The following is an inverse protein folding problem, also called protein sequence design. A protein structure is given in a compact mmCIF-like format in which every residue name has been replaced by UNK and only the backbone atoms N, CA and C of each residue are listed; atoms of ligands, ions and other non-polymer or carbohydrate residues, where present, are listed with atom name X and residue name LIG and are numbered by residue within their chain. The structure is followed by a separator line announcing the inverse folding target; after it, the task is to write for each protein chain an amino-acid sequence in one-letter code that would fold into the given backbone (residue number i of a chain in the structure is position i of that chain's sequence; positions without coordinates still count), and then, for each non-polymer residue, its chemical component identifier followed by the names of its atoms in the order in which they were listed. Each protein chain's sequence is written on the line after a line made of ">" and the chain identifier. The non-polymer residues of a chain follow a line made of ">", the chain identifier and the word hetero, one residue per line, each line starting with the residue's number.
data_IF_452228004583
#
_entry.id   IF_452228004583
#
_cell.length_a   1.000
_cell.length_b   1.000
_cell.length_c   1.000
_cell.angle_alpha   90.00
_cell.angle_beta   90.00
_cell.angle_gamma   90.00
#
_symmetry.space_group_name_H-M   'P 1'
#
loop_
_entity.id
_entity.type
_entity.pdbx_description
1 polymer ?
#
# COMPACT_ATOMS: atom_id res chain seq x y z
N UNK A 1 11.12 15.26 -7.36
CA UNK A 1 11.07 14.86 -5.98
C UNK A 1 10.27 13.57 -5.72
N UNK A 2 10.77 12.38 -6.20
CA UNK A 2 10.38 11.06 -6.27
C UNK A 2 10.94 10.93 -4.68
N UNK A 3 10.46 11.07 -3.42
CA UNK A 3 10.67 11.21 -2.15
C UNK A 3 10.42 9.42 -1.25
N UNK A 4 9.77 8.59 -1.85
CA UNK A 4 9.91 7.03 -1.34
C UNK A 4 10.36 6.23 -2.14
N UNK A 5 10.40 6.33 -3.84
CA UNK A 5 10.76 5.03 -4.81
C UNK A 5 10.09 3.57 -4.43
N UNK A 6 8.78 4.11 -3.71
CA UNK A 6 8.20 2.75 -3.80
C UNK A 6 7.19 1.93 -5.07
N UNK A 7 6.82 3.11 -5.18
CA UNK A 7 6.51 2.64 -6.83
C UNK A 7 4.89 1.82 -6.75
N UNK A 8 4.35 2.04 -5.86
CA UNK A 8 3.65 0.57 -5.26
C UNK A 8 2.39 0.59 -6.47
N UNK A 9 1.90 2.29 -6.63
CA UNK A 9 0.58 2.13 -8.10
C UNK A 9 1.57 0.95 -9.03
N UNK A 10 2.75 1.27 -9.50
CA UNK A 10 3.07 0.07 -10.20
C UNK A 10 2.41 -1.01 -10.33
N UNK A 11 3.21 -1.85 -9.04
CA UNK A 11 2.94 -3.13 -8.93
C UNK A 11 1.15 -3.08 -8.87
N UNK A 12 0.45 -2.72 -8.07
CA UNK A 12 -0.72 -2.99 -7.82
C UNK A 12 -1.41 -2.87 -9.41
N UNK A 13 -0.93 -1.92 -10.04
CA UNK A 13 -1.49 -2.01 -11.86
C UNK A 13 -1.02 -3.57 -12.47
N UNK A 14 0.14 -3.68 -12.19
CA UNK A 14 0.97 -5.11 -12.97
C UNK A 14 0.09 -6.13 -12.17
N UNK A 15 0.05 -6.33 -10.96
CA UNK A 15 -1.27 -7.66 -10.36
C UNK A 15 -1.65 -7.92 -11.34
N UNK A 16 -2.74 -6.68 -11.32
CA UNK A 16 -4.05 -6.70 -12.35
C UNK A 16 -4.03 -6.95 -13.27
N UNK A 17 -3.44 -6.14 -14.57
CA UNK A 17 -3.05 -6.55 -15.60
C UNK A 17 -2.35 -7.67 -15.90
N UNK A 18 -1.92 -8.79 -14.93
CA UNK A 18 -1.06 -10.37 -15.18
C UNK A 18 -2.61 -11.10 -15.22
N UNK A 19 -3.77 -10.96 -14.60
CA UNK A 19 -4.60 -11.80 -14.58
C UNK A 19 -5.98 -11.30 -15.60
N UNK A 20 -5.86 -9.95 -15.78
CA UNK A 20 -7.30 -9.04 -16.13
C UNK A 20 -7.48 -9.81 -17.85
N UNK A 21 -6.68 -9.78 -18.69
CA UNK A 21 -7.16 -10.32 -20.19
C UNK A 21 -6.22 -12.08 -20.57
N UNK A 22 -5.90 -12.89 -19.47
CA UNK A 22 -5.53 -14.34 -19.63
C UNK A 22 -5.52 -15.13 -18.91
N UNK A 23 -6.75 -15.61 -19.69
CA UNK A 23 -7.55 -16.84 -18.43
C UNK A 23 -6.29 -18.10 -18.76
N UNK A 24 -5.43 -18.15 -19.65
CA UNK A 24 -4.30 -19.27 -19.36
C UNK A 24 -3.02 -19.29 -17.72
N UNK A 25 -3.21 -17.78 -17.60
CA UNK A 25 -2.54 -17.57 -15.93
C UNK A 25 -3.44 -17.75 -15.37
N UNK A 26 -4.45 -17.36 -15.44
CA UNK A 26 -5.81 -17.87 -14.31
C UNK A 26 -5.34 -19.15 -14.25
N UNK A 27 -5.70 -20.38 -14.93
CA UNK A 27 -5.66 -21.11 -14.78
C UNK A 27 -4.85 -21.89 -14.46
N UNK A 28 -2.94 -21.43 -14.77
CA UNK A 28 -2.00 -22.03 -13.95
C UNK A 28 -2.13 -21.83 -12.51
N UNK A 29 -2.49 -20.33 -11.87
CA UNK A 29 -2.87 -19.54 -11.07
C UNK A 29 -3.21 -20.53 -9.80
N UNK A 30 -4.63 -20.81 -10.34
CA UNK A 30 -5.49 -21.85 -9.72
C UNK A 30 -4.81 -23.02 -9.37
N UNK A 31 -4.38 -24.00 -10.41
CA UNK A 31 -3.63 -25.32 -10.20
C UNK A 31 -2.00 -25.32 -8.96
N UNK A 32 -1.69 -23.54 -9.44
CA UNK A 32 -0.58 -24.03 -8.62
C UNK A 32 -0.78 -23.77 -6.82
N UNK A 33 -1.76 -22.74 -7.13
CA UNK A 33 -2.00 -21.77 -5.41
C UNK A 33 -2.95 -22.92 -5.15
N UNK A 34 -4.04 -23.44 -5.24
CA UNK A 34 -6.02 -23.44 -5.05
C UNK A 34 -6.84 -22.45 -5.15
N UNK A 35 -6.08 -21.38 -4.90
CA UNK A 35 -6.26 -20.23 -4.85
C UNK A 35 -7.71 -19.13 -5.86
N UNK A 36 -8.84 -19.41 -5.55
CA UNK A 36 -9.91 -18.67 -6.27
C UNK A 36 -9.91 -16.58 -6.37
N UNK A 37 -8.89 -16.40 -5.49
CA UNK A 37 -9.33 -15.06 -5.52
C UNK A 37 -8.04 -14.09 -6.27
N UNK A 38 -8.08 -13.40 -6.53
CA UNK A 38 -7.29 -12.51 -7.64
C UNK A 38 -7.12 -11.11 -7.25
N UNK A 39 -6.29 -10.32 -8.07
CA UNK A 39 -6.14 -8.82 -7.66
C UNK A 39 -7.15 -7.96 -8.37
N UNK A 40 -7.45 -6.81 -7.34
CA UNK A 40 -8.70 -6.07 -7.45
C UNK A 40 -8.17 -4.94 -8.80
N UNK A 41 -8.60 -4.39 -9.82
CA UNK A 41 -8.19 -2.88 -10.36
C UNK A 41 -8.00 -1.64 -9.30
N UNK A 42 -6.96 -1.18 -9.46
CA UNK A 42 -6.31 0.15 -9.11
C UNK A 42 -6.91 1.31 -9.78
N UNK A 43 -7.75 2.16 -8.60
CA UNK A 43 -8.50 3.52 -9.76
C UNK A 43 -7.61 4.54 -9.44
N UNK A 44 -6.96 5.31 -10.10
CA UNK A 44 -6.33 6.52 -9.94
C UNK A 44 -7.24 7.42 -9.19
N UNK A 45 -8.71 7.38 -9.38
CA UNK A 45 -9.10 8.90 -9.44
C UNK A 45 -10.25 8.44 -7.51
N UNK A 46 -10.42 7.39 -7.65
CA UNK A 46 -11.34 7.10 -6.21
C UNK A 46 -10.09 6.33 -5.17
N UNK A 47 -9.54 7.27 -4.83
CA UNK A 47 -8.44 6.51 -3.43
C UNK A 47 -9.03 5.70 -2.40
N UNK A 48 -10.38 6.28 -1.69
CA UNK A 48 -10.83 4.81 -0.86
C UNK A 48 -11.38 3.41 -1.47
N UNK A 49 -11.70 3.54 -2.97
CA UNK A 49 -11.40 2.01 -3.68
C UNK A 49 -10.40 1.14 -3.41
N UNK A 50 -9.23 2.05 -3.33
CA UNK A 50 -7.83 1.16 -3.06
C UNK A 50 -7.24 0.37 -1.46
N UNK A 51 -7.61 1.08 -1.06
CA UNK A 51 -7.66 0.32 0.35
C UNK A 51 -7.67 -1.25 0.18
N UNK A 52 -9.05 -1.33 -0.14
CA UNK A 52 -9.60 -2.83 -0.18
C UNK A 52 -8.31 -3.45 -1.79
N UNK A 53 -7.87 -2.70 -2.47
CA UNK A 53 -6.82 -3.25 -3.46
C UNK A 53 -5.65 -3.66 -2.85
N UNK A 54 -5.34 -2.82 -1.98
CA UNK A 54 -4.33 -3.11 -1.23
C UNK A 54 -4.15 -4.48 0.11
N UNK A 55 -4.98 -4.53 0.66
CA UNK A 55 -5.34 -5.11 1.08
C UNK A 55 -5.73 -6.69 0.37
N UNK A 56 -6.55 -6.46 -0.61
CA UNK A 56 -6.19 -7.95 -1.62
C UNK A 56 -5.00 -8.00 -1.62
N UNK A 57 -4.16 -7.15 -2.73
CA UNK A 57 -3.17 -7.65 -3.16
C UNK A 57 -1.64 -8.58 -1.39
N UNK A 58 -2.21 -7.67 -0.42
CA UNK A 58 -1.78 -8.23 0.70
C UNK A 58 -2.00 -9.68 1.01
N UNK A 59 -3.08 -9.88 0.61
CA UNK A 59 -4.00 -11.52 1.01
C UNK A 59 -3.31 -12.18 -0.01
N UNK A 60 -3.15 -11.66 -1.51
CA UNK A 60 -2.44 -12.95 -2.48
C UNK A 60 -1.12 -12.83 -2.50
N UNK A 61 -0.16 -12.20 -1.70
CA UNK A 61 0.84 -12.10 -1.66
C UNK A 61 2.03 -13.86 -2.01
N UNK A 62 1.35 -14.39 -0.95
CA UNK A 62 1.93 -15.66 -0.61
C UNK A 62 1.37 -16.79 -1.92
N UNK A 63 0.56 -16.00 -2.70
CA UNK A 63 0.32 -17.11 -3.69
C UNK A 63 0.73 -16.49 -5.10
N UNK A 64 1.19 -15.12 -5.13
CA UNK A 64 1.97 -14.39 -6.02
C UNK A 64 3.45 -15.31 -5.82
N UNK A 65 3.82 -15.57 -5.36
CA UNK A 65 5.32 -16.00 -4.70
C UNK A 65 5.31 -17.35 -5.29
N UNK A 66 4.73 -17.94 -4.89
CA UNK A 66 4.56 -19.50 -5.26
C UNK A 66 3.94 -19.62 -7.15
N UNK A 67 3.25 -19.32 -7.52
CA UNK A 67 2.95 -18.44 -8.83
C UNK A 67 4.06 -18.53 -9.60
N UNK A 68 5.07 -17.26 -9.18
CA UNK A 68 5.74 -16.85 -10.33
C UNK A 68 7.34 -18.16 -10.20
N UNK A 69 7.02 -18.63 -8.68
CA UNK A 69 8.45 -19.89 -8.87
C UNK A 69 7.76 -21.30 -9.55
N UNK A 70 6.28 -21.31 -10.26
CA UNK A 70 6.36 -22.36 -11.11
C UNK A 70 6.87 -22.44 -12.31
N UNK A 71 7.57 -23.70 -12.65
CA UNK A 71 8.40 -23.74 -13.74
C UNK A 71 7.51 -23.05 -14.92
N UNK A 72 6.85 -23.48 -15.44
CA UNK A 72 5.86 -22.77 -16.16
C UNK A 72 5.40 -21.59 -16.69
N UNK A 73 5.57 -20.82 -15.50
CA UNK A 73 5.83 -19.39 -15.59
C UNK A 73 7.34 -18.66 -15.55
N UNK A 74 8.27 -19.86 -14.69
CA UNK A 74 9.63 -19.68 -14.21
C UNK A 74 10.10 -19.73 -15.85
N UNK A 75 10.27 -20.88 -17.04
CA UNK A 75 10.82 -20.50 -17.81
C UNK A 75 10.27 -19.60 -19.17
N UNK A 76 9.56 -19.35 -19.02
CA UNK A 76 8.63 -18.28 -19.58
C UNK A 76 10.12 -17.32 -19.81
N UNK A 77 10.73 -17.24 -20.30
CA UNK A 77 12.00 -15.86 -20.30
C UNK A 77 11.50 -14.45 -20.33
N UNK A 78 10.28 -14.71 -21.25
CA UNK A 78 9.81 -13.08 -21.82
C UNK A 78 8.41 -13.23 -22.14
N UNK A 79 6.61 -13.25 -21.62
CA UNK A 79 5.56 -13.07 -22.00
C UNK A 79 4.45 -11.89 -21.68
N UNK A 80 5.07 -11.19 -20.66
CA UNK A 80 4.57 -9.74 -19.78
C UNK A 80 5.25 -8.97 -19.17
N UNK A 81 5.24 -7.54 -19.67
CA UNK A 81 5.88 -6.11 -18.77
C UNK A 81 5.45 -6.39 -17.07
N UNK A 82 4.17 -7.11 -17.44
CA UNK A 82 3.54 -6.99 -15.72
C UNK A 82 4.11 -7.89 -15.25
N UNK A 83 4.18 -9.50 -15.51
CA UNK A 83 5.25 -10.27 -14.95
C UNK A 83 6.86 -9.99 -14.64
N UNK A 84 7.24 -9.20 -15.39
CA UNK A 84 8.54 -8.85 -15.01
C UNK A 84 8.87 -7.90 -13.85
N UNK A 85 7.56 -6.64 -14.27
CA UNK A 85 7.33 -6.41 -12.82
C UNK A 85 6.75 -6.69 -11.60
N UNK A 86 5.98 -7.77 -11.41
CA UNK A 86 6.06 -8.56 -10.48
C UNK A 86 6.99 -9.31 -9.59
N UNK A 87 7.86 -9.94 -10.66
CA UNK A 87 9.07 -10.45 -10.27
C UNK A 87 9.70 -9.39 -9.28
N UNK A 88 9.78 -8.28 -9.66
CA UNK A 88 11.15 -7.60 -9.49
C UNK A 88 10.29 -7.26 -8.17
N UNK A 89 9.28 -6.61 -7.91
CA UNK A 89 8.78 -6.45 -6.83
C UNK A 89 8.84 -7.52 -5.64
N UNK A 90 8.76 -8.44 -5.96
CA UNK A 90 8.71 -9.63 -5.19
C UNK A 90 9.23 -9.88 -4.38
N UNK A 91 10.95 -9.42 -5.10
CA UNK A 91 11.84 -9.56 -4.35
C UNK A 91 12.18 -8.44 -3.16
N UNK A 92 11.32 -7.60 -2.82
CA UNK A 92 11.63 -6.35 -2.04
C UNK A 92 10.89 -7.16 -0.64
N UNK A 93 11.11 -7.87 0.41
CA UNK A 93 10.62 -8.25 1.50
C UNK A 93 9.80 -6.90 2.38
N UNK A 94 10.13 -6.05 2.13
CA UNK A 94 9.34 -4.85 3.01
C UNK A 94 8.30 -4.61 2.05
N UNK A 95 7.22 -5.12 0.73
CA UNK A 95 6.72 -4.73 -0.14
C UNK A 95 5.20 -5.11 0.78
N UNK A 96 4.89 -5.97 1.79
CA UNK A 96 3.89 -6.18 2.65
C UNK A 96 3.51 -5.11 3.41
N UNK A 97 4.57 -4.39 4.16
CA UNK A 97 4.73 -3.27 5.12
C UNK A 97 4.36 -1.93 4.05
N UNK A 98 5.36 -1.94 3.45
CA UNK A 98 5.13 -0.62 2.62
C UNK A 98 3.03 -1.03 1.97
N UNK A 99 2.45 -2.23 1.29
CA UNK A 99 1.19 -1.73 1.04
C UNK A 99 0.34 -1.70 2.56
N UNK A 100 0.66 -2.20 3.61
CA UNK A 100 0.23 -2.71 4.81
C UNK A 100 0.34 -0.15 5.17
N UNK A 101 1.35 0.37 5.28
CA UNK A 101 1.72 1.65 5.33
C UNK A 101 0.67 2.56 4.91
N UNK A 102 0.45 1.99 3.13
CA UNK A 102 -0.78 2.74 2.03
C UNK A 102 -1.71 2.85 2.92
N UNK A 103 -2.09 1.38 3.24
CA UNK A 103 -3.69 0.96 4.07
C UNK A 103 -3.83 1.73 5.21
N UNK A 104 -3.20 1.87 6.00
CA UNK A 104 -3.23 2.89 6.91
C UNK A 104 -3.42 4.42 7.01
N UNK A 105 -2.61 4.63 6.14
CA UNK A 105 -2.44 6.50 5.44
C UNK A 105 -4.12 6.51 4.93
N UNK A 106 -4.55 6.01 4.04
CA UNK A 106 -5.86 5.53 3.48
C UNK A 106 -6.77 5.43 4.25
N UNK A 107 -6.54 4.59 5.31
CA UNK A 107 -7.90 4.44 6.52
C UNK A 107 -7.72 5.66 7.07
N UNK A 108 -6.70 6.77 7.72
CA UNK A 108 -7.06 7.58 8.51
C UNK A 108 -8.02 9.04 7.29
N UNK A 109 -7.67 8.63 6.00
CA UNK A 109 -8.03 9.94 5.05
C UNK A 109 -9.34 9.58 5.42
N UNK A 110 -9.93 7.92 5.00
CA UNK A 110 -11.08 7.24 4.96
C UNK A 110 -12.62 8.64 5.43
N UNK A 111 -12.57 8.51 6.73
CA UNK A 111 -13.62 9.14 7.35
C UNK A 111 -13.53 10.60 7.37
N UNK A 112 -12.71 11.81 6.88
CA UNK A 112 -12.70 13.02 6.32
C UNK A 112 -13.30 12.64 5.12
N UNK A 113 -12.59 11.93 4.05
CA UNK A 113 -13.16 11.82 2.78
C UNK A 113 -14.72 11.63 2.35
N UNK A 114 -15.15 10.38 3.19
CA UNK A 114 -16.94 10.11 3.46
C UNK A 114 -17.55 11.21 3.67
N UNK A 115 -16.87 11.78 4.78
CA UNK A 115 -17.84 12.81 5.41
C UNK A 115 -18.20 13.93 4.06
N UNK A 116 -16.96 14.68 4.03
CA UNK A 116 -16.88 15.79 2.92
C UNK A 116 -17.64 15.50 1.46
N UNK A 117 -17.43 14.15 0.95
CA UNK A 117 -18.00 13.81 -0.15
C UNK A 117 -19.73 13.21 0.19
N UNK A 118 -20.07 13.63 1.29
CA UNK A 118 -21.88 13.39 1.28
C UNK A 118 -22.29 14.70 0.92
N UNK A 119 -23.82 14.88 0.63
CA UNK A 119 -24.30 16.39 0.26
C UNK A 119 -24.48 17.05 1.50
N UNK A 120 -23.94 17.40 2.36
CA UNK A 120 -24.43 17.59 3.72
C UNK A 120 -23.46 18.92 3.09
N UNK A 121 -23.73 19.83 3.51
CA UNK A 121 -23.10 21.80 3.09
C UNK A 121 -21.88 21.90 4.30
N UNK A 122 -21.05 20.94 4.04
CA UNK A 122 -19.42 20.56 5.49
C UNK A 122 -18.62 21.90 4.97
N UNK A 123 -18.33 22.69 4.03
CA UNK A 123 -17.68 23.83 3.17
C UNK A 123 -16.95 24.30 4.65
N UNK A 124 -18.42 24.93 5.80
CA UNK A 124 -17.55 26.00 6.63
C UNK A 124 -16.67 25.06 7.62
N UNK A 125 -16.78 24.06 7.65
CA UNK A 125 -15.73 23.36 8.47
C UNK A 125 -14.43 22.59 8.02
N UNK A 126 -14.55 22.78 6.59
CA UNK A 126 -13.50 21.91 5.94
C UNK A 126 -12.35 22.18 6.58
N UNK A 127 -11.89 23.33 6.34
CA UNK A 127 -10.61 23.76 7.25
C UNK A 127 -9.88 23.40 8.44
N UNK A 128 -10.94 23.74 9.67
CA UNK A 128 -10.74 22.72 10.65
C UNK A 128 -10.65 21.06 10.55
N UNK A 129 -10.91 20.60 9.37
CA UNK A 129 -11.34 19.09 9.64
C UNK A 129 -10.21 18.79 8.80
N UNK A 130 -10.07 19.61 7.75
CA UNK A 130 -7.84 19.58 6.95
C UNK A 130 -7.04 19.63 8.12
N UNK A 131 -7.09 21.00 9.19
CA UNK A 131 -6.21 21.04 9.72
C UNK A 131 -5.78 19.85 10.76
N UNK A 132 -7.20 19.17 11.34
CA UNK A 132 -6.65 18.14 12.00
C UNK A 132 -6.51 16.96 11.62
N UNK A 133 -6.82 16.62 10.33
CA UNK A 133 -6.54 15.60 9.77
C UNK A 133 -4.71 15.47 9.35
N UNK A 134 -4.06 16.36 9.14
CA UNK A 134 -2.85 17.12 8.77
C UNK A 134 -1.79 16.58 9.71
N UNK A 135 -2.20 16.99 11.28
CA UNK A 135 -1.72 17.05 12.48
C UNK A 135 -1.93 15.81 12.69
N UNK A 136 -2.82 15.15 12.65
CA UNK A 136 -3.16 13.86 13.11
C UNK A 136 -2.61 12.91 12.02
N UNK A 137 -1.73 13.01 10.67
CA UNK A 137 -0.83 12.50 10.14
C UNK A 137 0.64 13.08 10.33
N UNK A 138 0.74 13.99 10.25
CA UNK A 138 2.30 14.79 11.06
C UNK A 138 2.48 13.74 12.63
N UNK A 139 1.69 13.97 13.55
CA UNK A 139 1.73 13.49 14.39
C UNK A 139 2.27 11.31 14.65
N UNK A 140 2.29 10.87 13.31
CA UNK A 140 2.95 9.77 13.28
C UNK A 140 4.04 9.82 13.31
N UNK A 141 5.03 10.84 12.77
CA UNK A 141 6.46 10.64 12.25
C UNK A 141 6.61 12.07 13.44
N UNK A 142 6.43 13.24 13.44
CA UNK A 142 6.58 14.39 14.42
C UNK A 142 6.16 14.18 15.67
N UNK A 143 7.13 14.56 16.55
CA UNK A 143 6.92 14.83 17.90
C UNK A 143 6.08 15.85 18.07
N UNK A 144 4.66 15.56 18.82
CA UNK A 144 3.66 16.41 18.55
C UNK A 144 3.79 18.17 19.68
N UNK A 145 4.81 18.04 20.21
CA UNK A 145 4.83 18.85 21.07
C UNK A 145 5.45 20.46 20.10
N UNK A 146 6.42 19.49 18.90
CA UNK A 146 6.85 20.05 17.87
C UNK A 146 6.19 20.45 16.45
N UNK A 147 4.91 20.27 16.55
CA UNK A 147 4.03 20.81 15.50
C UNK A 147 3.73 21.69 15.30
N UNK A 148 4.35 22.95 14.34
CA UNK A 148 3.79 24.26 14.19
C UNK A 148 4.10 24.26 12.54
N UNK A 149 3.12 25.48 12.39
CA UNK A 149 3.37 25.92 10.82
C UNK A 149 4.40 25.57 9.94
N UNK A 150 5.80 26.01 11.00
CA UNK A 150 7.03 25.73 10.01
C UNK A 150 7.99 24.62 10.55
N UNK A 151 7.24 23.59 11.12
CA UNK A 151 7.99 22.48 11.48
C UNK A 151 8.83 22.26 10.31
N UNK A 152 10.72 22.25 10.41
CA UNK A 152 11.39 21.43 9.87
C UNK A 152 11.54 19.72 9.87
N UNK A 153 10.93 18.67 8.55
CA UNK A 153 10.80 17.53 8.92
C UNK A 153 11.82 17.20 8.73
N UNK A 154 13.02 18.05 8.07
CA UNK A 154 14.50 17.38 7.78
C UNK A 154 15.36 16.95 8.94
N UNK A 155 15.13 17.88 10.07
CA UNK A 155 15.57 17.90 11.21
C UNK A 155 15.22 17.05 12.51
N UNK A 156 16.06 15.68 12.70
CA UNK A 156 15.68 14.44 13.63
C UNK A 156 15.38 15.05 14.65
N UNK A 157 15.70 15.79 15.47
CA UNK A 157 14.97 16.83 16.45
C UNK A 157 13.77 16.88 16.88
N UNK A 158 12.73 17.14 15.27
CA UNK A 158 11.77 17.49 15.44
C UNK A 158 11.06 16.33 14.93
N UNK A 159 11.30 14.66 15.05
CA UNK A 159 10.94 13.82 14.56
C UNK A 159 10.75 12.69 15.49
N UNK A 160 9.91 11.79 15.53
CA UNK A 160 9.72 10.89 16.69
C UNK A 160 10.99 9.46 16.52
N UNK A 161 11.43 8.95 17.25
CA UNK A 161 12.55 7.95 17.31
C UNK A 161 11.45 6.91 16.74
N UNK A 162 12.69 6.35 15.63
CA UNK A 162 12.11 5.22 15.07
C UNK A 162 11.00 4.05 15.69
N UNK A 163 11.37 3.71 16.95
CA UNK A 163 10.74 3.08 17.98
C UNK A 163 9.32 3.77 18.20
N UNK A 164 9.24 4.64 17.79
CA UNK A 164 7.88 5.43 18.22
C UNK A 164 7.43 6.07 16.96
N UNK A 165 7.33 5.57 16.02
CA UNK A 165 6.90 5.95 15.01
C UNK A 165 5.74 5.19 14.84
N UNK A 166 4.51 5.77 14.45
CA UNK A 166 2.89 4.96 14.58
C UNK A 166 2.94 4.68 12.86
N UNK A 167 3.55 3.56 12.09
CA UNK A 167 3.18 2.69 11.36
C UNK A 167 1.95 2.06 10.81
N UNK A 168 1.25 2.24 11.61
CA UNK A 168 0.30 1.83 11.56
C UNK A 168 -0.17 -0.17 11.94
N UNK A 169 -1.61 -0.57 12.51
CA UNK A 169 -0.97 -2.26 12.87
C UNK A 169 -1.09 -3.23 11.81
N UNK A 170 -2.18 -2.52 10.50
CA UNK A 170 -1.33 -3.48 9.33
C UNK A 170 0.35 -3.99 8.45
N UNK A 171 0.79 -2.78 8.64
CA UNK A 171 2.36 -2.24 8.48
C UNK A 171 3.06 -3.34 9.81
N UNK A 172 2.54 -3.29 10.76
CA UNK A 172 3.69 -3.85 11.91
C UNK A 172 3.13 -5.17 12.08
N UNK A 173 2.16 -5.93 12.03
CA UNK A 173 1.64 -6.90 11.59
C UNK A 173 2.46 -8.01 10.27
N UNK A 174 2.82 -6.68 9.24
CA UNK A 174 3.30 -7.26 7.99
C UNK A 174 5.05 -7.48 7.94
N UNK A 175 5.36 -6.40 9.06
CA UNK A 175 6.92 -5.98 9.55
C UNK A 175 7.38 -7.45 10.64
N UNK A 176 6.15 -8.18 11.52
CA UNK A 176 6.46 -8.95 12.01
C UNK A 176 6.73 -10.39 11.36
N UNK A 177 6.09 -10.36 10.12
CA UNK A 177 6.04 -11.49 9.17
C UNK A 177 7.06 -11.82 8.24
N UNK A 178 8.17 -10.13 7.90
CA UNK A 178 9.05 -10.21 7.55
C UNK A 178 10.25 -10.50 8.12
N UNK A 179 10.20 -10.79 9.60
CA UNK A 179 11.65 -11.05 10.59
C UNK A 179 12.19 -9.75 10.92
N UNK A 180 11.76 -8.27 9.90
CA UNK A 180 12.45 -7.12 10.13
C UNK A 180 11.82 -6.55 11.55
N UNK A 181 13.07 -6.32 12.28
CA UNK A 181 12.68 -5.61 13.21
C UNK A 181 12.20 -4.25 13.00
N UNK A 182 11.09 -4.00 13.79
CA UNK A 182 10.74 -2.35 14.14
C UNK A 182 11.76 -1.90 14.59
N UNK A 183 12.61 -1.23 13.52
CA UNK A 183 13.84 -0.21 14.67
C UNK A 183 13.72 0.30 15.26
#
# INVERSE_FOLDING_TARGET
>A
MEVTGWNLVTFLRAIYNLFKNSPARRGIFIDVTNASVFPKKFCAVRWLENIDVAQRAIEILPNLQKFVEAPEIENKKQVCASLHTVKTFLKDNLLGAKLGFFITISSDLKPFLTEFQSNTPLVPFLHGAINNLIVSCAQRFVNPEKIRDDVDVTKDDNLLPAKKIKVGMVTQLQLKHCKATPL
#
